data_IF_179771938967
#
_entry.id   IF_179771938967
#
_cell.length_a   1.000
_cell.length_b   1.000
_cell.length_c   1.000
_cell.angle_alpha   90.00
_cell.angle_beta   90.00
_cell.angle_gamma   90.00
#
_symmetry.space_group_name_H-M   'P 1'
#
loop_
_entity.id
_entity.type
_entity.pdbx_description
1 polymer ?
#
# COMPACT_ATOMS: atom_id res chain seq x y z
N UNK A 1 29.74 -8.91 0.88
CA UNK A 1 28.88 -9.98 1.47
C UNK A 1 27.64 -9.32 0.95
N UNK A 2 26.78 -10.28 0.30
CA UNK A 2 25.10 -10.26 -0.22
C UNK A 2 24.58 -10.66 0.71
N UNK A 3 23.70 -9.72 1.37
CA UNK A 3 22.61 -10.52 2.51
C UNK A 3 21.80 -10.56 2.14
N UNK A 4 20.78 -11.36 1.41
CA UNK A 4 19.76 -11.60 0.75
C UNK A 4 18.61 -11.94 1.90
N UNK A 5 18.35 -10.49 2.76
CA UNK A 5 17.34 -10.25 3.86
C UNK A 5 16.36 -10.46 2.75
N UNK A 6 15.16 -11.48 1.84
CA UNK A 6 13.65 -11.08 1.86
C UNK A 6 12.91 -10.61 2.56
N UNK A 7 12.31 -9.22 2.70
CA UNK A 7 11.20 -9.09 3.90
C UNK A 7 10.29 -8.41 3.55
N UNK A 8 8.91 -9.39 3.27
CA UNK A 8 8.01 -9.03 2.90
C UNK A 8 7.38 -8.31 4.32
N UNK A 9 6.42 -6.89 3.96
CA UNK A 9 5.57 -6.32 5.13
C UNK A 9 4.47 -6.14 4.24
N UNK A 10 3.21 -6.46 5.11
CA UNK A 10 1.85 -6.13 4.54
C UNK A 10 1.18 -6.18 5.70
N UNK A 11 0.01 -4.63 5.36
CA UNK A 11 -0.18 -3.56 6.27
C UNK A 11 -1.76 -3.49 5.81
N UNK A 12 -2.57 -3.67 5.92
CA UNK A 12 -3.88 -3.20 5.72
C UNK A 12 -4.53 -2.50 6.73
N UNK A 13 -5.09 -1.40 6.42
CA UNK A 13 -5.46 0.10 7.62
C UNK A 13 -6.82 0.56 6.64
N UNK A 14 -7.63 -0.12 7.86
CA UNK A 14 -9.34 0.41 7.58
C UNK A 14 -9.36 1.63 8.42
N UNK A 15 -10.62 2.60 7.37
CA UNK A 15 -10.89 4.08 8.51
C UNK A 15 -12.17 3.93 8.05
N UNK A 16 -12.85 4.64 9.08
CA UNK A 16 -14.52 4.71 9.24
C UNK A 16 -14.83 6.08 9.31
N UNK A 17 -14.92 7.02 8.62
CA UNK A 17 -15.57 8.58 9.09
C UNK A 17 -17.01 8.55 8.73
N UNK A 18 -17.53 8.54 9.84
CA UNK A 18 -19.17 8.65 10.50
C UNK A 18 -19.51 10.45 9.96
N UNK A 19 -18.36 10.92 9.71
CA UNK A 19 -19.14 12.55 10.09
C UNK A 19 -19.22 12.75 8.13
N UNK A 20 -18.60 11.89 7.07
CA UNK A 20 -19.05 11.74 5.44
C UNK A 20 -19.50 10.42 5.01
N UNK A 21 -19.89 9.46 6.27
CA UNK A 21 -19.96 8.15 5.68
C UNK A 21 -19.36 8.13 4.38
N UNK A 22 -17.57 7.95 4.82
CA UNK A 22 -17.16 7.46 3.84
C UNK A 22 -16.19 6.41 4.49
N UNK A 23 -15.79 5.23 4.16
CA UNK A 23 -14.89 4.20 4.23
C UNK A 23 -13.78 3.92 3.71
N UNK A 24 -12.45 4.31 3.66
CA UNK A 24 -11.05 4.43 3.25
C UNK A 24 -10.37 3.05 4.08
N UNK A 25 -10.18 2.30 3.00
CA UNK A 25 -9.27 0.75 2.68
C UNK A 25 -8.26 1.53 2.32
N UNK A 26 -7.02 1.27 3.66
CA UNK A 26 -5.31 1.07 2.51
C UNK A 26 -4.98 0.25 2.49
N UNK A 27 -4.11 -0.75 1.98
CA UNK A 27 -3.82 -1.88 1.53
C UNK A 27 -2.12 -1.92 1.14
N UNK A 28 -1.31 -1.77 1.71
CA UNK A 28 0.26 -1.24 1.87
C UNK A 28 1.09 -3.06 1.71
N UNK A 29 1.66 -3.13 0.75
CA UNK A 29 2.74 -4.41 0.51
C UNK A 29 4.15 -3.58 0.62
N UNK A 30 4.81 -3.65 1.17
CA UNK A 30 6.06 -3.38 1.07
C UNK A 30 7.11 -4.90 1.01
N UNK A 31 7.71 -4.82 -0.03
CA UNK A 31 8.86 -5.78 -0.59
C UNK A 31 10.00 -5.35 -0.35
N UNK A 32 11.19 -5.79 0.37
CA UNK A 32 12.66 -5.46 0.32
C UNK A 32 13.20 -6.81 -0.02
N UNK A 33 14.04 -6.83 -1.58
CA UNK A 33 14.78 -7.81 -2.16
C UNK A 33 16.60 -7.47 -1.82
N UNK A 34 16.57 -6.19 -1.77
CA UNK A 34 18.17 -5.87 -1.32
C UNK A 34 17.73 -4.94 -0.49
N UNK A 35 19.36 -4.33 0.48
CA UNK A 35 19.90 -3.64 1.45
C UNK A 35 18.98 -2.32 0.35
N UNK A 36 18.43 -1.31 0.45
CA UNK A 36 18.24 -0.35 0.09
C UNK A 36 17.64 -0.35 -1.17
N UNK A 37 16.95 -1.88 -1.77
CA UNK A 37 16.08 -1.76 -2.78
C UNK A 37 14.78 -2.19 -2.56
N UNK A 38 13.12 -1.56 -2.40
CA UNK A 38 12.02 -1.69 -2.05
C UNK A 38 10.99 -1.68 -2.75
N UNK A 39 10.61 -2.54 -3.08
CA UNK A 39 8.77 -2.67 -4.11
C UNK A 39 7.90 -2.35 -2.75
N UNK A 40 7.12 -0.89 -3.12
CA UNK A 40 6.16 -0.68 -2.28
C UNK A 40 5.24 -0.99 -3.18
N UNK A 41 3.80 -1.27 -3.08
CA UNK A 41 2.51 -1.56 -3.74
C UNK A 41 1.27 -1.06 -2.34
N UNK A 42 1.00 0.19 -2.82
CA UNK A 42 -0.52 0.89 -1.84
C UNK A 42 -1.56 0.25 -3.16
N UNK A 43 -2.43 0.02 -2.46
CA UNK A 43 -3.57 -0.12 -3.02
C UNK A 43 -4.69 0.54 -2.15
N UNK A 44 -5.33 2.14 -2.17
CA UNK A 44 -6.17 2.48 -1.66
C UNK A 44 -7.56 2.74 -2.54
N UNK A 45 -8.53 2.17 -1.34
CA UNK A 45 -10.16 2.03 -1.87
C UNK A 45 -10.97 2.88 -0.51
N UNK A 46 -11.94 3.92 -1.56
CA UNK A 46 -13.17 4.87 -0.75
C UNK A 46 -14.25 4.60 -1.43
N UNK A 47 -14.94 4.20 -0.19
CA UNK A 47 -15.96 3.54 -0.12
C UNK A 47 -17.11 4.63 0.26
N UNK A 48 -17.85 5.03 -0.23
CA UNK A 48 -19.27 5.71 -0.14
C UNK A 48 -20.31 4.83 0.86
N UNK A 49 -20.41 5.21 1.88
CA UNK A 49 -21.80 4.52 2.44
C UNK A 49 -22.69 4.48 1.97
N UNK A 50 -23.37 5.75 1.22
CA UNK A 50 -24.77 6.43 0.89
C UNK A 50 -25.18 5.08 -0.55
N UNK A 51 -23.72 4.61 -1.44
CA UNK A 51 -24.14 3.58 -2.36
C UNK A 51 -23.81 2.41 -2.51
N UNK A 52 -23.50 1.73 -1.47
CA UNK A 52 -22.68 0.19 -0.84
C UNK A 52 -21.91 0.37 -2.43
N UNK A 53 -20.77 0.95 -2.73
CA UNK A 53 -19.95 0.96 -4.02
C UNK A 53 -18.90 1.54 -3.30
N UNK A 54 -18.19 1.31 -4.45
CA UNK A 54 -16.41 1.86 -4.27
C UNK A 54 -16.62 2.93 -5.21
N UNK A 55 -16.04 4.41 -4.57
CA UNK A 55 -16.35 5.78 -5.02
C UNK A 55 -15.13 6.10 -5.69
N UNK A 56 -14.19 5.37 -5.35
CA UNK A 56 -12.33 5.57 -5.38
C UNK A 56 -11.67 4.69 -5.13
N UNK A 57 -10.82 4.00 -6.25
CA UNK A 57 -9.72 2.91 -6.03
C UNK A 57 -8.69 3.52 -7.20
N UNK A 58 -7.28 3.66 -6.24
CA UNK A 58 -6.44 4.13 -6.83
C UNK A 58 -5.06 2.55 -6.22
N UNK A 59 -4.69 2.44 -6.95
CA UNK A 59 -3.33 1.44 -7.16
C UNK A 59 -2.13 2.30 -7.36
N UNK A 60 -1.38 2.05 -6.15
CA UNK A 60 -0.18 3.09 -6.39
C UNK A 60 1.83 2.05 -6.41
N UNK A 61 2.19 1.85 -7.14
CA UNK A 61 3.29 1.25 -7.32
C UNK A 61 4.70 2.35 -7.26
N UNK A 62 5.42 1.78 -6.28
CA UNK A 62 6.38 2.77 -6.10
C UNK A 62 7.70 1.49 -5.89
N UNK A 63 8.54 1.63 -7.14
CA UNK A 63 9.80 0.61 -6.73
C UNK A 63 11.19 1.78 -6.56
N UNK A 64 11.73 1.17 -5.82
CA UNK A 64 13.35 2.14 -5.13
C UNK A 64 14.49 0.95 -5.42
N UNK A 65 15.20 1.19 -6.31
CA UNK A 65 16.35 0.65 -6.66
C UNK A 65 17.46 1.22 -6.31
N UNK A 66 18.67 0.79 -5.74
CA UNK A 66 19.86 1.44 -5.13
C UNK A 66 20.49 0.59 -6.46
N UNK A 67 21.44 1.61 -7.30
CA UNK A 67 22.47 1.32 -8.50
C UNK A 67 23.58 1.53 -7.49
N UNK A 68 24.36 0.74 -7.46
CA UNK A 68 26.12 0.84 -6.80
C UNK A 68 27.18 0.58 -7.81
N UNK A 69 27.66 1.42 -8.47
CA UNK A 69 28.65 1.71 -9.17
C UNK A 69 30.02 1.55 -8.72
#
# INVERSE_FOLDING_TARGET
EINFSRKLFWTTFLQYNTQEDNFNINSRIQWRFQPMSDLYIVYTDNYAVEFWGPKHRALVIKLNYWFNF
#
